data_IF_149498163082
#
_entry.id   IF_149498163082
#
_cell.length_a   1.000
_cell.length_b   1.000
_cell.length_c   1.000
_cell.angle_alpha   90.00
_cell.angle_beta   90.00
_cell.angle_gamma   90.00
#
_symmetry.space_group_name_H-M   'P 1'
#
loop_
_entity.id
_entity.type
_entity.pdbx_description
1 polymer ?
#
# COMPACT_ATOMS: atom_id res chain seq x y z
N UNK A 1 18.41 -59.40 26.54
CA UNK A 1 18.50 -58.01 27.14
C UNK A 1 19.70 -57.16 26.70
N UNK A 2 20.21 -56.44 25.30
CA UNK A 2 21.08 -56.03 24.94
C UNK A 2 20.09 -54.45 23.94
N UNK A 3 20.34 -53.54 25.02
CA UNK A 3 20.37 -52.52 24.51
C UNK A 3 20.92 -52.29 22.90
N UNK A 4 20.95 -51.50 21.95
CA UNK A 4 21.45 -51.04 20.67
C UNK A 4 21.45 -49.42 21.25
N UNK A 5 22.66 -49.09 21.07
CA UNK A 5 22.52 -47.21 21.16
C UNK A 5 22.37 -46.64 19.73
N UNK A 6 21.75 -45.79 20.08
CA UNK A 6 21.17 -45.11 18.68
C UNK A 6 22.07 -44.40 18.26
N UNK A 7 22.95 -44.29 16.97
CA UNK A 7 23.50 -43.33 16.59
C UNK A 7 22.99 -42.02 15.75
N UNK A 8 23.58 -40.92 16.61
CA UNK A 8 23.21 -39.53 16.32
C UNK A 8 24.13 -39.31 15.19
N UNK A 9 22.98 -39.27 13.85
CA UNK A 9 23.68 -38.58 12.76
C UNK A 9 23.46 -37.19 12.51
N UNK A 10 24.53 -36.79 13.60
CA UNK A 10 24.69 -34.72 13.38
C UNK A 10 25.07 -34.47 12.13
N UNK A 11 24.69 -33.66 10.86
CA UNK A 11 25.58 -32.84 10.58
C UNK A 11 25.15 -32.41 9.28
N UNK A 12 24.01 -32.24 8.55
CA UNK A 12 24.02 -32.35 6.80
C UNK A 12 23.37 -31.72 6.37
N UNK A 13 22.49 -31.21 6.98
CA UNK A 13 21.11 -30.85 6.78
C UNK A 13 21.22 -29.06 6.45
N UNK A 14 22.37 -28.68 7.32
CA UNK A 14 22.56 -26.88 7.25
C UNK A 14 23.21 -26.69 6.04
N UNK A 15 23.88 -26.98 5.57
CA UNK A 15 24.74 -26.77 4.09
C UNK A 15 23.50 -26.48 2.87
N UNK A 16 22.71 -27.80 2.75
CA UNK A 16 21.85 -27.72 1.60
C UNK A 16 20.92 -26.30 1.68
N UNK A 17 20.48 -26.31 2.81
CA UNK A 17 19.55 -25.06 2.94
C UNK A 17 20.38 -23.74 2.43
N UNK A 18 20.97 -23.79 2.32
CA UNK A 18 21.85 -22.26 2.24
C UNK A 18 21.81 -22.10 0.68
N UNK A 19 21.74 -23.45 -0.05
CA UNK A 19 22.56 -23.28 -1.31
C UNK A 19 21.01 -23.60 -1.98
N UNK A 20 20.09 -23.64 -1.48
CA UNK A 20 18.59 -23.49 -1.81
C UNK A 20 17.82 -22.03 -2.33
N UNK A 21 18.80 -21.32 -1.21
CA UNK A 21 17.71 -20.06 -0.60
C UNK A 21 18.59 -18.77 -1.85
N UNK A 22 20.06 -19.08 -2.29
CA UNK A 22 20.63 -18.23 -2.63
C UNK A 22 20.28 -18.75 -4.61
N UNK A 23 20.02 -19.91 -4.43
CA UNK A 23 19.39 -20.22 -6.25
C UNK A 23 18.05 -19.67 -5.82
N UNK A 24 16.93 -19.94 -5.28
CA UNK A 24 15.87 -18.57 -5.28
C UNK A 24 16.20 -17.68 -5.25
N UNK A 25 16.78 -16.93 -4.51
CA UNK A 25 17.16 -15.32 -4.99
C UNK A 25 17.55 -15.17 -6.18
N UNK A 26 18.38 -15.51 -7.02
CA UNK A 26 19.07 -15.59 -8.11
C UNK A 26 17.70 -15.72 -9.18
N UNK A 27 17.28 -16.75 -9.23
CA UNK A 27 15.76 -17.17 -10.06
C UNK A 27 14.90 -16.21 -9.95
N UNK A 28 14.21 -15.11 -8.25
CA UNK A 28 13.42 -14.23 -8.47
C UNK A 28 13.73 -12.86 -9.07
N UNK A 29 15.70 -12.94 -9.03
CA UNK A 29 15.92 -11.75 -9.60
C UNK A 29 15.90 -11.55 -11.11
N UNK A 30 16.26 -12.82 -11.63
CA UNK A 30 16.80 -12.88 -13.40
C UNK A 30 15.83 -11.37 -14.06
N UNK A 31 14.32 -11.72 -14.07
CA UNK A 31 13.16 -10.37 -14.84
C UNK A 31 13.85 -9.51 -14.47
N UNK A 32 14.42 -9.00 -13.14
CA UNK A 32 14.49 -7.14 -13.03
C UNK A 32 15.90 -7.26 -13.58
N UNK A 33 16.78 -7.49 -13.63
CA UNK A 33 18.26 -7.96 -14.55
C UNK A 33 17.73 -8.16 -15.87
N UNK A 34 17.16 -8.85 -16.34
CA UNK A 34 16.78 -8.49 -17.85
C UNK A 34 15.98 -6.93 -18.05
N UNK A 35 15.02 -6.67 -17.73
CA UNK A 35 14.18 -5.40 -17.97
C UNK A 35 15.54 -4.47 -17.49
N UNK A 36 16.72 -4.32 -16.47
CA UNK A 36 17.61 -2.91 -16.51
C UNK A 36 18.40 -3.45 -17.51
N UNK A 37 18.93 -4.63 -18.11
CA UNK A 37 19.78 -4.71 -19.21
C UNK A 37 18.56 -4.73 -20.87
N UNK A 38 17.46 -4.73 -20.67
CA UNK A 38 17.02 -4.08 -22.02
C UNK A 38 16.46 -2.54 -21.76
N UNK A 39 16.70 -1.78 -21.04
CA UNK A 39 16.64 -0.38 -20.86
C UNK A 39 17.68 0.44 -21.37
N UNK A 40 19.00 -0.55 -20.41
CA UNK A 40 20.23 0.40 -21.00
C UNK A 40 20.54 -0.22 -22.14
N UNK A 41 20.08 -1.68 -22.72
CA UNK A 41 20.22 -1.90 -23.93
C UNK A 41 19.90 -0.47 -25.03
N UNK A 42 18.25 -0.07 -25.01
CA UNK A 42 17.83 0.51 -25.79
C UNK A 42 18.03 2.11 -25.66
N UNK A 43 18.66 2.27 -24.15
CA UNK A 43 19.22 3.60 -24.17
C UNK A 43 20.94 4.00 -24.71
N UNK A 44 21.39 2.58 -24.77
CA UNK A 44 22.86 2.06 -25.47
C UNK A 44 22.60 2.90 -27.16
N UNK A 45 21.46 1.88 -27.58
CA UNK A 45 21.25 1.60 -29.25
C UNK A 45 20.88 3.27 -29.26
N UNK A 46 20.47 4.47 -28.30
CA UNK A 46 19.83 5.50 -29.24
C UNK A 46 18.49 5.43 -30.13
N UNK A 47 17.99 4.69 -29.54
CA UNK A 47 16.71 3.84 -29.50
C UNK A 47 15.46 5.38 -29.46
N UNK A 48 15.86 6.11 -28.38
CA UNK A 48 15.08 7.35 -27.89
C UNK A 48 15.70 8.34 -27.82
N UNK A 49 15.69 9.43 -27.61
CA UNK A 49 15.62 10.14 -26.78
C UNK A 49 16.21 10.71 -25.43
N UNK A 50 17.97 10.68 -25.07
CA UNK A 50 17.67 10.55 -23.64
C UNK A 50 17.00 11.55 -22.71
N UNK A 51 16.37 12.10 -23.34
CA UNK A 51 15.05 13.12 -22.32
C UNK A 51 13.98 12.53 -22.06
N UNK A 52 13.72 10.80 -22.76
CA UNK A 52 13.00 10.29 -22.74
C UNK A 52 12.71 9.03 -21.56
N UNK A 53 14.16 8.35 -22.12
CA UNK A 53 14.53 7.52 -21.61
C UNK A 53 16.34 7.43 -21.10
N UNK A 54 16.69 8.17 -20.03
CA UNK A 54 18.40 8.33 -19.76
C UNK A 54 18.77 6.99 -19.21
N UNK A 55 20.13 7.09 -19.70
CA UNK A 55 20.85 5.24 -19.05
C UNK A 55 20.73 5.27 -17.75
N UNK A 56 21.09 4.11 -17.63
CA UNK A 56 20.68 3.46 -15.57
C UNK A 56 21.65 4.22 -14.67
N UNK A 57 23.35 4.09 -15.46
CA UNK A 57 24.20 4.85 -14.70
C UNK A 57 24.06 6.48 -14.93
N UNK A 58 23.09 7.28 -15.56
CA UNK A 58 23.10 8.59 -15.33
C UNK A 58 21.48 8.90 -14.40
N UNK A 59 20.74 8.06 -14.32
CA UNK A 59 19.82 7.99 -13.53
C UNK A 59 20.55 7.79 -12.02
N UNK A 60 20.85 6.71 -11.76
CA UNK A 60 21.99 6.38 -10.43
C UNK A 60 22.75 7.57 -9.89
N UNK A 61 23.62 8.22 -10.64
CA UNK A 61 24.79 9.19 -10.57
C UNK A 61 23.62 10.66 -10.46
N UNK A 62 22.74 11.04 -11.10
CA UNK A 62 21.62 12.34 -10.70
C UNK A 62 21.08 11.82 -9.68
N UNK A 63 20.57 11.30 -9.39
CA UNK A 63 19.88 10.81 -7.85
C UNK A 63 20.84 10.64 -6.76
N UNK A 64 22.39 10.55 -6.86
CA UNK A 64 23.19 10.61 -5.89
C UNK A 64 23.55 11.75 -5.89
N UNK A 65 23.57 12.49 -6.75
CA UNK A 65 23.90 13.90 -6.67
C UNK A 65 22.90 15.04 -6.13
N UNK A 66 21.69 14.56 -6.09
CA UNK A 66 20.36 15.14 -5.73
C UNK A 66 20.16 14.94 -4.10
N UNK A 67 20.93 13.57 -3.40
CA UNK A 67 21.06 13.13 -2.57
C UNK A 67 21.86 14.18 -1.79
N UNK A 68 22.99 14.43 -2.48
CA UNK A 68 24.13 15.02 -1.29
C UNK A 68 23.91 16.50 -1.34
N UNK A 69 22.64 17.25 -2.56
CA UNK A 69 22.92 18.95 -2.07
C UNK A 69 21.54 18.61 -1.34
N UNK A 70 20.91 17.79 -1.02
CA UNK A 70 19.85 18.13 -0.28
C UNK A 70 18.39 18.75 -0.65
N UNK A 71 18.57 18.38 -2.46
CA UNK A 71 17.52 18.73 -3.42
C UNK A 71 16.03 18.06 -3.03
N UNK A 72 16.76 16.99 -2.19
CA UNK A 72 15.15 15.80 -2.32
C UNK A 72 14.14 16.20 -1.01
N UNK A 73 15.29 16.40 0.08
CA UNK A 73 13.84 16.82 1.44
C UNK A 73 13.61 17.52 1.29
N UNK A 74 13.15 18.52 0.83
CA UNK A 74 12.05 19.52 0.88
C UNK A 74 10.75 19.19 0.04
N UNK A 75 10.67 18.51 -1.34
CA UNK A 75 10.27 17.51 -1.89
C UNK A 75 9.57 16.42 -1.67
N UNK A 76 10.33 15.95 -0.38
CA UNK A 76 9.56 14.71 -0.26
C UNK A 76 8.97 14.73 0.73
N UNK A 77 9.38 15.74 1.91
CA UNK A 77 8.67 16.39 3.02
C UNK A 77 6.78 16.72 2.62
N UNK A 78 7.27 17.73 1.82
CA UNK A 78 6.14 18.32 1.35
C UNK A 78 4.92 16.83 0.78
N UNK A 79 5.62 16.04 0.02
CA UNK A 79 4.89 15.00 -0.72
C UNK A 79 4.11 14.05 0.80
N UNK A 80 4.76 13.88 1.64
CA UNK A 80 4.37 12.78 2.93
C UNK A 80 3.62 13.87 3.54
N UNK A 81 4.10 15.45 3.86
CA UNK A 81 2.80 15.87 4.45
C UNK A 81 1.06 15.86 3.76
N UNK A 82 1.11 16.11 2.41
CA UNK A 82 0.19 15.90 1.36
C UNK A 82 -0.58 14.64 1.53
N UNK A 83 0.68 13.47 1.65
CA UNK A 83 -0.57 12.29 1.40
C UNK A 83 -0.87 11.56 2.82
N UNK A 84 -0.38 12.16 4.04
CA UNK A 84 -0.88 11.88 5.61
C UNK A 84 -1.93 12.46 5.71
N UNK A 85 -1.77 13.97 5.46
CA UNK A 85 -2.80 14.99 6.18
C UNK A 85 -4.16 14.45 5.10
N UNK A 86 -4.38 13.82 3.59
CA UNK A 86 -5.20 13.04 2.91
C UNK A 86 -5.71 12.11 3.68
N UNK A 87 -4.57 10.86 3.86
CA UNK A 87 -5.02 10.00 4.36
C UNK A 87 -5.79 10.08 5.90
N UNK A 88 -5.28 10.99 6.99
CA UNK A 88 -5.80 11.41 7.79
C UNK A 88 -7.05 11.79 8.10
N UNK A 89 -7.54 12.76 6.96
CA UNK A 89 -8.53 12.76 6.74
C UNK A 89 -9.82 12.13 6.25
N UNK A 90 -8.82 10.97 5.35
CA UNK A 90 -10.10 9.59 4.56
C UNK A 90 -10.34 8.94 6.04
N UNK A 91 -9.45 8.58 6.96
CA UNK A 91 -9.49 7.98 7.85
C UNK A 91 -10.98 7.95 9.00
N UNK A 92 -10.85 9.30 9.39
CA UNK A 92 -11.53 9.85 10.09
C UNK A 92 -13.19 9.62 9.95
N UNK A 93 -12.88 10.44 8.09
CA UNK A 93 -14.47 10.22 7.47
C UNK A 93 -14.77 8.58 7.48
N UNK A 94 -13.69 7.85 6.58
CA UNK A 94 -13.97 6.64 6.34
C UNK A 94 -14.33 5.98 7.16
N UNK A 95 -14.07 5.75 8.22
CA UNK A 95 -13.94 5.32 10.03
C UNK A 95 -15.77 5.82 10.12
N UNK A 96 -16.04 6.94 10.29
CA UNK A 96 -17.73 7.38 10.94
C UNK A 96 -18.13 6.92 9.99
N UNK A 97 -18.29 7.03 8.70
CA UNK A 97 -18.76 6.78 7.59
C UNK A 97 -19.31 5.24 7.42
N UNK A 98 -18.33 4.28 7.67
CA UNK A 98 -18.00 2.82 7.89
C UNK A 98 -18.94 2.39 8.97
N UNK A 99 -18.79 2.84 10.19
CA UNK A 99 -19.21 2.62 11.38
C UNK A 99 -20.72 2.72 11.23
N UNK A 100 -21.23 4.15 10.88
CA UNK A 100 -22.42 4.32 10.40
C UNK A 100 -22.84 3.53 9.77
N UNK A 101 -23.04 2.99 8.49
CA UNK A 101 -23.49 2.14 7.86
C UNK A 101 -23.40 0.66 8.45
N UNK A 102 -22.50 0.28 9.20
CA UNK A 102 -22.48 -1.07 10.08
C UNK A 102 -23.62 -0.78 10.96
N UNK A 103 -24.16 0.23 11.88
CA UNK A 103 -25.24 0.32 12.35
C UNK A 103 -26.17 0.59 11.95
N UNK A 104 -26.39 1.48 10.52
CA UNK A 104 -27.96 1.95 10.47
C UNK A 104 -27.44 1.03 9.29
N UNK A 105 -29.24 0.35 8.93
CA UNK A 105 -29.81 -0.73 7.63
C UNK A 105 -29.60 0.69 6.27
N UNK A 106 -31.10 1.70 7.47
CA UNK A 106 -31.13 2.86 6.12
C UNK A 106 -29.53 3.68 6.18
N UNK A 107 -28.68 4.08 6.60
CA UNK A 107 -27.28 4.87 6.19
C UNK A 107 -26.56 3.47 5.06
N UNK A 108 -26.95 2.06 5.45
CA UNK A 108 -26.06 1.11 4.11
C UNK A 108 -27.07 1.32 3.29
N UNK A 109 -28.11 1.28 3.10
CA UNK A 109 -28.91 1.03 1.45
C UNK A 109 -28.53 2.61 1.10
N UNK A 110 -28.49 3.87 1.64
CA UNK A 110 -28.78 4.93 1.30
C UNK A 110 -26.62 5.42 0.15
N UNK A 111 -25.91 4.72 1.41
CA UNK A 111 -24.73 4.90 0.83
C UNK A 111 -23.46 4.04 0.30
N UNK A 112 -24.46 2.70 0.18
CA UNK A 112 -23.65 1.40 -0.71
C UNK A 112 -24.03 1.44 -2.14
N UNK A 113 -24.93 2.43 -2.87
CA UNK A 113 -24.44 2.52 -4.12
C UNK A 113 -23.60 3.66 -4.48
N UNK A 114 -23.62 4.61 -3.74
CA UNK A 114 -22.13 5.67 -3.75
C UNK A 114 -21.05 4.84 -3.62
N UNK A 115 -20.95 3.98 -2.76
CA UNK A 115 -19.47 3.38 -3.02
C UNK A 115 -19.71 2.26 -3.71
N UNK A 116 -20.64 1.43 -4.23
CA UNK A 116 -20.21 0.64 -5.06
C UNK A 116 -19.75 1.20 -6.38
N UNK A 117 -20.16 2.32 -6.57
CA UNK A 117 -20.24 2.92 -8.15
C UNK A 117 -18.88 3.86 -7.95
N UNK A 118 -18.43 4.58 -6.94
CA UNK A 118 -17.03 4.95 -6.32
C UNK A 118 -15.86 4.17 -6.70
N UNK A 119 -16.10 3.30 -6.28
CA UNK A 119 -14.87 2.45 -6.00
C UNK A 119 -14.24 1.93 -7.37
N UNK A 120 -14.67 1.35 -8.00
CA UNK A 120 -14.28 1.01 -9.39
C UNK A 120 -13.66 2.35 -10.37
N UNK A 121 -14.50 3.29 -10.09
CA UNK A 121 -14.22 4.74 -10.59
C UNK A 121 -12.78 4.95 -10.56
N UNK A 122 -11.85 5.36 -11.93
CA UNK A 122 -10.57 6.02 -12.05
C UNK A 122 -10.62 7.66 -11.44
N UNK A 123 -9.91 7.61 -9.84
CA UNK A 123 -9.69 8.89 -9.53
C UNK A 123 -9.06 9.94 -9.99
N UNK A 124 -8.38 9.23 -10.75
CA UNK A 124 -6.85 10.71 -11.37
C UNK A 124 -7.84 10.94 -12.64
N UNK A 125 -9.31 11.00 -12.70
CA UNK A 125 -10.20 11.32 -14.07
C UNK A 125 -10.47 12.84 -13.14
N UNK A 126 -10.90 12.64 -11.29
CA UNK A 126 -10.49 14.54 -11.41
C UNK A 126 -9.59 14.74 -10.84
N UNK A 127 -8.73 15.04 -11.33
CA UNK A 127 -7.61 15.89 -10.77
C UNK A 127 -7.45 17.00 -11.48
N UNK A 128 -8.29 17.32 -12.49
CA UNK A 128 -8.17 18.59 -13.98
C UNK A 128 -9.25 19.31 -12.41
N UNK A 129 -10.65 18.41 -12.57
CA UNK A 129 -11.40 18.96 -11.46
C UNK A 129 -10.64 19.70 -10.03
N UNK A 130 -10.13 18.89 -9.01
CA UNK A 130 -9.63 19.72 -8.31
C UNK A 130 -9.00 21.07 -8.52
N UNK A 131 -7.48 20.68 -9.54
CA UNK A 131 -7.49 21.54 -9.64
C UNK A 131 -8.21 22.87 -10.11
N UNK A 132 -9.23 22.97 -10.58
CA UNK A 132 -9.93 24.29 -11.37
C UNK A 132 -10.72 24.68 -10.09
N UNK A 133 -10.86 23.67 -8.88
CA UNK A 133 -11.87 24.15 -7.47
C UNK A 133 -10.45 24.75 -6.79
N UNK A 134 -9.53 24.11 -6.26
CA UNK A 134 -8.88 24.58 -5.11
C UNK A 134 -6.94 25.02 -5.52
N UNK A 135 -6.71 25.15 -6.93
CA UNK A 135 -6.08 25.19 -7.47
C UNK A 135 -4.93 24.36 -7.61
N UNK A 136 -3.70 24.40 -7.97
CA UNK A 136 -2.54 23.65 -7.95
C UNK A 136 -1.71 23.36 -6.87
N UNK A 137 -2.16 24.33 -5.73
CA UNK A 137 -1.85 24.02 -4.63
C UNK A 137 -1.73 22.36 -3.42
N UNK A 138 -1.07 22.70 -2.60
CA UNK A 138 -1.24 21.44 -1.20
C UNK A 138 -2.34 21.06 -1.55
N UNK A 139 -3.88 21.80 -1.13
CA UNK A 139 -5.31 21.75 -0.89
C UNK A 139 -5.74 20.79 -1.52
N UNK A 140 -5.47 20.82 -3.20
CA UNK A 140 -5.93 20.10 -4.14
C UNK A 140 -5.46 18.99 -4.15
N UNK A 141 -3.84 18.48 -4.06
CA UNK A 141 -3.53 17.19 -3.78
C UNK A 141 -3.88 16.78 -2.47
N UNK A 142 -4.06 17.13 -1.46
CA UNK A 142 -4.90 16.76 -0.21
C UNK A 142 -5.52 16.39 -0.19
N UNK A 143 -7.23 16.74 -0.75
CA UNK A 143 -8.39 16.73 -1.01
C UNK A 143 -8.51 15.43 -2.33
N UNK A 144 -7.43 15.00 -2.88
CA UNK A 144 -7.51 14.42 -4.04
C UNK A 144 -6.97 12.70 -3.18
N UNK A 145 -5.88 12.83 -2.27
CA UNK A 145 -5.86 12.03 -1.47
C UNK A 145 -7.02 11.44 -0.64
N UNK A 146 -7.35 12.48 0.17
CA UNK A 146 -8.68 12.56 0.78
C UNK A 146 -9.83 11.21 0.22
N UNK A 147 -10.37 12.12 -1.16
CA UNK A 147 -11.21 11.53 -2.03
C UNK A 147 -10.61 10.04 -2.73
N UNK A 148 -9.49 9.84 -2.80
CA UNK A 148 -9.27 8.44 -3.34
C UNK A 148 -8.96 7.49 -1.99
N UNK A 149 -8.59 7.88 -0.82
CA UNK A 149 -8.60 6.86 0.15
C UNK A 149 -10.42 6.93 1.13
N UNK A 150 -11.27 7.59 1.23
CA UNK A 150 -12.25 7.24 1.42
C UNK A 150 -13.08 6.01 1.66
N UNK A 151 -13.23 6.11 0.59
CA UNK A 151 -14.29 4.96 -0.23
C UNK A 151 -13.41 3.64 0.55
N UNK A 152 -12.02 3.35 0.10
CA UNK A 152 -11.39 1.92 0.48
C UNK A 152 -11.63 2.21 2.16
N UNK A 153 -11.23 2.87 2.86
CA UNK A 153 -11.73 3.13 4.14
C UNK A 153 -13.55 2.57 4.54
N UNK A 154 -14.29 3.36 3.95
CA UNK A 154 -15.64 3.45 4.23
C UNK A 154 -15.60 1.78 4.35
N UNK A 155 -15.47 1.17 3.31
CA UNK A 155 -15.19 -0.33 3.09
C UNK A 155 -14.75 -1.48 3.69
N UNK A 156 -13.18 -1.24 4.17
CA UNK A 156 -12.89 -1.39 5.60
C UNK A 156 -13.45 -1.70 6.52
N UNK A 157 -13.87 -0.37 6.99
CA UNK A 157 -14.26 -0.12 7.89
C UNK A 157 -15.84 -0.89 8.23
N UNK A 158 -16.65 -1.02 7.23
CA UNK A 158 -17.87 -1.82 7.25
C UNK A 158 -17.86 -2.94 6.97
N UNK A 159 -17.09 -3.58 6.81
CA UNK A 159 -16.84 -4.89 6.49
C UNK A 159 -16.21 -5.83 7.84
N UNK A 160 -14.93 -4.73 8.62
CA UNK A 160 -14.38 -5.13 9.83
C UNK A 160 -15.38 -5.09 11.37
N UNK A 161 -16.29 -4.14 11.03
CA UNK A 161 -17.20 -3.94 11.55
C UNK A 161 -18.60 -4.68 12.18
N UNK A 162 -18.88 -5.51 10.65
CA UNK A 162 -20.03 -6.59 10.40
C UNK A 162 -19.52 -7.99 10.47
N UNK A 163 -18.17 -8.04 10.29
CA UNK A 163 -17.20 -9.07 10.12
C UNK A 163 -16.73 -9.87 11.80
N UNK A 164 -17.76 -9.12 12.94
CA UNK A 164 -17.24 -9.50 14.58
C UNK A 164 -18.33 -10.67 14.03
N UNK A 165 -17.30 -12.15 14.57
CA UNK A 165 -18.40 -13.31 14.79
C UNK A 165 -19.13 -13.37 16.07
N UNK A 166 -20.60 -13.75 15.83
CA UNK A 166 -20.79 -13.77 16.83
C UNK A 166 -20.77 -14.54 18.35
N UNK A 167 -19.68 -15.59 18.52
CA UNK A 167 -19.55 -15.93 19.43
C UNK A 167 -18.23 -14.98 20.07
N UNK A 168 -17.41 -13.96 19.32
CA UNK A 168 -17.03 -13.08 20.72
C UNK A 168 -18.16 -12.23 21.34
N UNK A 169 -18.85 -11.82 20.39
CA UNK A 169 -20.45 -10.67 20.93
C UNK A 169 -20.38 -11.29 22.33
N UNK A 170 -21.29 -12.84 22.03
CA UNK A 170 -21.68 -13.76 23.26
C UNK A 170 -20.81 -13.46 24.69
N UNK A 171 -19.31 -14.14 24.09
CA UNK A 171 -18.43 -14.03 25.30
C UNK A 171 -18.09 -12.41 25.91
N UNK A 172 -18.48 -11.11 25.10
CA UNK A 172 -18.08 -10.21 25.70
C UNK A 172 -19.53 -9.61 26.49
N UNK A 173 -20.31 -10.13 26.08
CA UNK A 173 -21.78 -10.35 27.10
C UNK A 173 -21.81 -11.36 28.31
N UNK A 174 -21.16 -11.70 27.97
CA UNK A 174 -21.22 -12.96 29.39
C UNK A 174 -20.08 -12.24 30.50
N UNK A 175 -19.02 -11.59 29.82
CA UNK A 175 -18.39 -10.87 30.71
C UNK A 175 -18.74 -9.51 31.04
N UNK A 176 -20.11 -9.20 31.25
CA UNK A 176 -20.68 -7.86 31.40
C UNK A 176 -20.36 -7.07 30.65
N UNK A 177 -20.07 -6.93 29.22
CA UNK A 177 -20.03 -5.97 28.49
C UNK A 177 -21.18 -5.06 28.27
N UNK A 178 -21.60 -4.02 28.29
CA UNK A 178 -22.54 -3.48 27.93
C UNK A 178 -23.03 -3.23 26.08
N UNK A 179 -23.55 -3.08 25.40
CA UNK A 179 -24.21 -3.03 24.24
C UNK A 179 -23.60 -1.72 23.70
N UNK A 180 -23.20 -1.21 24.60
CA UNK A 180 -22.72 0.98 24.47
C UNK A 180 -20.85 0.67 24.25
N UNK A 181 -20.79 -0.10 24.82
CA UNK A 181 -18.88 -0.65 24.58
C UNK A 181 -18.50 -1.91 23.61
N UNK A 182 -19.26 -2.52 23.05
CA UNK A 182 -18.66 -3.14 21.79
C UNK A 182 -19.21 -2.39 20.54
#
# INVERSE_FOLDING_TARGET
>A
MTERPAAKTKGTGAVWRKAGSLRRWTASAYPLLLVVLLWEAISWLSLTRPLFLPSVPDVVRQFGTMLMSGDIGGPLALSLYRAFAGLAFAVVVGVVVGLVMSRSRWAHWALDPLVSIGLPTPKIAFVPIFILWFGIDSLSKILLVAFTCVLPMVVATYHGAVGVSQSVIWSAEAMGTSETRM
#
